data_IF_729761866688
#
_entry.id   IF_729761866688
#
_cell.length_a   1.000
_cell.length_b   1.000
_cell.length_c   1.000
_cell.angle_alpha   90.00
_cell.angle_beta   90.00
_cell.angle_gamma   90.00
#
_symmetry.space_group_name_H-M   'P 1'
#
loop_
_entity.id
_entity.type
_entity.pdbx_description
1 polymer ?
#
# COMPACT_ATOMS: atom_id res chain seq x y z
N UNK A 1 13.64 -0.99 10.78
CA UNK A 1 12.50 -0.92 10.11
C UNK A 1 11.34 -0.96 11.30
N UNK A 2 10.73 -0.43 11.33
CA UNK A 2 9.95 -0.51 12.47
C UNK A 2 8.16 -0.86 11.97
N UNK A 3 7.95 -1.99 12.16
CA UNK A 3 6.29 -1.90 12.09
C UNK A 3 5.22 -1.51 12.80
N UNK A 4 4.89 -0.92 12.52
CA UNK A 4 3.20 -0.55 13.61
C UNK A 4 2.29 -1.86 13.17
N UNK A 5 2.16 -1.58 14.67
CA UNK A 5 0.45 -2.38 14.45
C UNK A 5 -0.66 -1.49 13.97
N UNK A 6 -1.62 -2.29 12.58
CA UNK A 6 -2.67 -1.08 12.52
C UNK A 6 -3.70 -0.83 13.17
N UNK A 7 -4.19 0.31 13.61
CA UNK A 7 -5.69 0.51 13.92
C UNK A 7 -6.74 -0.61 14.40
N UNK A 8 -7.11 -1.10 15.42
CA UNK A 8 -7.74 -1.93 15.27
C UNK A 8 -9.43 -1.87 14.65
N UNK A 9 -9.73 -0.83 14.06
CA UNK A 9 -10.59 -0.45 13.51
C UNK A 9 -10.18 0.36 12.14
N UNK A 10 -9.61 0.06 11.28
CA UNK A 10 -8.53 -0.19 10.23
C UNK A 10 -9.26 -1.11 8.85
N UNK A 11 -10.31 -0.63 8.72
CA UNK A 11 -11.16 -1.84 7.73
C UNK A 11 -11.51 -0.55 6.66
N UNK A 12 -10.81 -0.93 5.59
CA UNK A 12 -11.14 -0.10 4.57
C UNK A 12 -12.95 -0.48 3.68
N UNK A 13 -12.88 0.49 3.50
CA UNK A 13 -14.59 0.73 2.88
C UNK A 13 -14.59 0.30 1.29
N UNK A 14 -15.38 -0.11 0.86
CA UNK A 14 -15.30 -1.42 -0.56
C UNK A 14 -15.04 -0.46 -1.52
N UNK A 15 -14.66 0.87 -1.95
CA UNK A 15 -14.11 1.57 -2.69
C UNK A 15 -12.87 1.62 -2.34
N UNK A 16 -12.06 1.28 -1.68
CA UNK A 16 -10.60 1.44 -1.01
C UNK A 16 -10.00 0.12 -1.25
N UNK A 17 -8.67 0.03 -1.40
CA UNK A 17 -7.91 -0.92 -1.36
C UNK A 17 -8.15 -1.57 -0.22
N UNK A 18 -8.02 -3.05 -0.25
CA UNK A 18 -8.54 -3.77 0.98
C UNK A 18 -6.48 -4.69 1.22
N UNK A 19 -5.84 -3.67 1.40
CA UNK A 19 -4.41 -4.51 1.47
C UNK A 19 -4.54 -4.53 2.74
N UNK A 20 -3.06 -5.63 3.12
CA UNK A 20 -2.57 -6.33 4.24
C UNK A 20 -1.25 -5.62 4.42
N UNK A 21 -0.61 -5.61 5.34
CA UNK A 21 0.83 -5.86 5.73
C UNK A 21 1.50 -7.13 5.09
N UNK A 22 2.97 -7.12 4.29
CA UNK A 22 3.61 -7.62 3.42
C UNK A 22 2.53 -7.86 2.32
N UNK A 23 1.75 -7.55 1.73
CA UNK A 23 1.17 -7.45 -0.40
C UNK A 23 2.07 -6.62 -0.50
N UNK A 24 2.27 -7.11 -2.27
CA UNK A 24 3.04 -6.61 -3.23
C UNK A 24 2.02 -5.12 -3.99
N UNK A 25 2.97 -4.26 -3.99
CA UNK A 25 2.41 -3.31 -5.12
C UNK A 25 3.43 -2.36 -6.33
N UNK A 26 3.01 -1.71 -6.83
CA UNK A 26 3.34 -1.13 -7.68
C UNK A 26 2.86 0.15 -7.44
N UNK A 27 3.88 1.42 -7.53
CA UNK A 27 3.66 2.96 -8.07
C UNK A 27 3.27 3.03 -9.18
N UNK A 28 1.69 3.71 -9.57
CA UNK A 28 1.56 4.25 -10.50
C UNK A 28 1.05 5.72 -10.66
N UNK A 29 1.96 6.31 -10.17
CA UNK A 29 2.19 7.81 -9.87
C UNK A 29 3.69 8.38 -9.70
N UNK A 30 4.11 9.50 -9.96
CA UNK A 30 5.48 10.03 -9.77
C UNK A 30 5.12 10.24 -8.03
N UNK A 31 6.27 9.65 -7.25
CA UNK A 31 6.40 9.96 -5.89
C UNK A 31 7.45 10.06 -5.70
N UNK A 32 7.98 11.14 -4.70
CA UNK A 32 9.18 11.78 -4.27
C UNK A 32 10.37 10.52 -3.99
N UNK A 33 11.42 10.25 -4.79
CA UNK A 33 12.50 9.00 -5.18
C UNK A 33 11.92 8.41 -5.39
N UNK A 34 10.72 8.20 -5.78
CA UNK A 34 9.94 6.42 -6.22
C UNK A 34 9.94 6.53 -7.92
N UNK A 35 10.12 6.32 -8.87
CA UNK A 35 10.24 5.80 -10.30
C UNK A 35 8.50 5.28 -10.13
N UNK A 36 8.05 5.93 -11.09
CA UNK A 36 6.42 5.00 -11.59
C UNK A 36 6.78 3.93 -11.90
N UNK A 37 6.14 2.42 -11.44
CA UNK A 37 6.10 1.00 -12.19
C UNK A 37 7.83 0.48 -11.16
N UNK A 38 7.71 1.09 -9.53
CA UNK A 38 8.36 0.70 -8.66
C UNK A 38 8.02 -0.39 -7.79
N UNK A 39 8.08 -1.45 -7.70
CA UNK A 39 7.41 -2.46 -7.42
C UNK A 39 7.91 -1.98 -5.71
N UNK A 40 6.60 -2.22 -4.99
CA UNK A 40 6.99 -2.12 -2.97
C UNK A 40 6.14 -3.55 -2.29
N UNK A 41 6.66 -3.33 -1.34
CA UNK A 41 5.70 -3.85 -0.06
C UNK A 41 5.16 -3.14 0.58
N UNK A 42 3.94 -3.52 1.36
CA UNK A 42 3.52 -3.12 2.41
C UNK A 42 3.65 -2.59 3.72
N UNK A 43 3.93 -2.22 4.42
CA UNK A 43 4.78 -1.99 5.73
C UNK A 43 3.79 -1.79 6.96
N UNK A 44 2.32 -0.88 6.58
CA UNK A 44 1.40 -0.45 7.37
C UNK A 44 0.52 -0.52 6.10
N UNK A 45 -0.74 -1.01 6.72
CA UNK A 45 -2.27 -1.02 6.25
C UNK A 45 -3.11 -0.25 7.62
N UNK A 46 -3.17 1.35 7.06
CA UNK A 46 -4.12 1.57 8.73
C UNK A 46 -4.86 3.19 7.95
N UNK A 47 -6.19 3.33 8.54
CA UNK A 47 -6.87 4.52 8.03
C UNK A 47 -8.19 4.15 9.50
N UNK A 48 -9.38 5.20 8.86
CA UNK A 48 -10.51 4.73 9.22
C UNK A 48 -11.39 5.45 8.74
N UNK A 49 -11.96 6.51 8.29
CA UNK A 49 -11.89 6.86 6.88
C UNK A 49 -11.66 6.87 5.65
N UNK A 50 -9.92 7.04 5.60
CA UNK A 50 -9.20 6.79 4.86
C UNK A 50 -8.21 5.78 5.11
N UNK A 51 -7.67 4.57 4.33
CA UNK A 51 -7.51 3.77 4.08
C UNK A 51 -5.76 4.59 3.61
N UNK A 52 -5.05 4.21 4.46
CA UNK A 52 -3.55 4.94 4.49
C UNK A 52 -2.57 3.56 4.06
N UNK A 53 -1.71 3.58 3.18
CA UNK A 53 -0.37 2.79 3.37
C UNK A 53 0.46 3.25 3.40
N UNK A 54 1.60 2.51 4.43
CA UNK A 54 3.49 3.26 4.18
C UNK A 54 3.75 1.64 3.53
N UNK A 55 4.27 2.22 2.18
CA UNK A 55 5.08 0.67 1.73
C UNK A 55 6.74 1.11 1.47
N UNK A 56 7.45 -0.03 1.50
CA UNK A 56 8.73 0.00 1.06
C UNK A 56 8.82 -0.29 0.06
N UNK A 57 9.63 0.61 -0.93
CA UNK A 57 10.20 0.32 -2.42
C UNK A 57 11.10 -0.24 -2.36
N UNK A 58 11.16 -1.23 -3.68
CA UNK A 58 12.70 -1.94 -4.21
C UNK A 58 13.38 -1.09 -4.25
N UNK A 59 13.74 0.41 -4.45
CA UNK A 59 14.34 0.80 -4.51
C UNK A 59 15.18 1.54 -3.35
N UNK A 60 14.64 1.36 -2.17
CA UNK A 60 14.96 1.24 -0.41
C UNK A 60 13.80 2.67 -0.13
N UNK A 61 13.04 3.36 -0.91
CA UNK A 61 12.33 4.20 -0.20
C UNK A 61 11.32 3.89 0.36
N UNK A 62 11.11 4.60 1.29
CA UNK A 62 9.96 4.45 2.14
C UNK A 62 8.88 5.27 2.32
N UNK A 63 7.32 5.38 1.19
CA UNK A 63 6.68 6.01 1.20
C UNK A 63 5.35 5.90 1.89
N UNK A 64 4.92 7.20 3.13
CA UNK A 64 3.38 6.72 3.56
C UNK A 64 2.34 7.46 3.02
N UNK A 65 1.16 7.47 3.62
CA UNK A 65 -0.03 8.03 3.14
C UNK A 65 -0.03 7.69 1.62
N UNK A 66 -0.30 6.71 0.78
CA UNK A 66 -0.60 5.78 -0.09
C UNK A 66 -1.84 5.24 -0.14
N UNK A 67 -2.51 5.27 -0.84
CA UNK A 67 -3.80 4.54 -1.31
C UNK A 67 -3.90 4.47 -2.73
N UNK A 68 -5.09 3.97 -3.26
CA UNK A 68 -5.49 3.71 -5.23
C UNK A 68 -5.47 4.67 -5.75
N UNK A 69 -4.82 5.88 -5.78
CA UNK A 69 -4.23 7.06 -6.52
C UNK A 69 -2.63 7.09 -7.07
N UNK A 70 -1.84 6.13 -6.22
CA UNK A 70 -0.52 5.95 -6.15
C UNK A 70 -0.02 4.97 -6.06
N UNK A 71 -0.99 3.90 -5.88
CA UNK A 71 -0.09 2.39 -5.77
C UNK A 71 -1.13 1.54 -6.33
N UNK A 72 -0.64 0.25 -7.16
CA UNK A 72 -1.69 -0.56 -7.06
C UNK A 72 -1.30 -1.93 -6.87
N UNK A 73 -2.22 -2.91 -6.83
CA UNK A 73 -1.91 -4.15 -5.76
C UNK A 73 -0.91 -5.14 -7.32
N UNK A 74 -0.04 -6.13 -7.50
CA UNK A 74 0.13 -6.80 -8.00
C UNK A 74 0.47 -7.92 -7.79
N UNK A 75 0.71 -9.34 -8.70
CA UNK A 75 0.84 -10.60 -8.37
C UNK A 75 -0.44 -11.03 -7.67
N UNK A 76 0.47 -11.78 -6.66
CA UNK A 76 -0.84 -12.45 -5.67
C UNK A 76 -1.73 -11.85 -4.54
N UNK A 77 -1.42 -10.64 -4.69
CA UNK A 77 -2.35 -9.56 -3.99
C UNK A 77 -3.68 -9.14 -5.08
N UNK A 78 -2.92 -8.57 -6.27
CA UNK A 78 -4.24 -8.50 -7.10
C UNK A 78 -5.05 -9.79 -7.19
N UNK A 79 -4.56 -10.66 -7.48
CA UNK A 79 -5.38 -12.30 -7.66
C UNK A 79 -6.50 -12.38 -6.87
N UNK A 80 -5.93 -11.69 -5.15
CA UNK A 80 -7.20 -11.96 -4.23
C UNK A 80 -8.22 -10.71 -3.93
N UNK A 81 -7.77 -9.69 -4.59
CA UNK A 81 -8.29 -8.80 -4.68
C UNK A 81 -10.15 -8.61 -5.35
N UNK A 82 -9.16 -9.09 -6.52
CA UNK A 82 -9.93 -9.96 -7.73
C UNK A 82 -11.44 -11.08 -7.61
N UNK A 83 -10.90 -11.30 -6.30
CA UNK A 83 -12.28 -12.52 -5.74
C UNK A 83 -13.09 -12.26 -4.98
#
# INVERSE_FOLDING_TARGET
MTIWKPHALATPHADQLDLRIGDRVESIAELPGVPMGTAGRVLLANGFNWQRYRVLFANGVEAGDLDQRTIRPIGRTAKRLAK
#
